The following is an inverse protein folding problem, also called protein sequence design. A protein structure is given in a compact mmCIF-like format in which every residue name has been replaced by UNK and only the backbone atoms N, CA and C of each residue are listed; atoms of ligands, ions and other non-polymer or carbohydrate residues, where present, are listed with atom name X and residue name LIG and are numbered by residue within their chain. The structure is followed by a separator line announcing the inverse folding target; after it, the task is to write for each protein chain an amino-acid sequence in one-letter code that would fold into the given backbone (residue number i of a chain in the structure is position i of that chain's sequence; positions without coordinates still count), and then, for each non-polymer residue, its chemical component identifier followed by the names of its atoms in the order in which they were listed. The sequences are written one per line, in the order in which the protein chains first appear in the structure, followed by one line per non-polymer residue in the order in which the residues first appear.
data_IF_740899893152
#
_entry.id   IF_740899893152
#
_cell.length_a   1.000
_cell.length_b   1.000
_cell.length_c   1.000
_cell.angle_alpha   90.00
_cell.angle_beta   90.00
_cell.angle_gamma   90.00
#
_symmetry.space_group_name_H-M   'P 1'
#
loop_
_entity.id
_entity.type
_entity.pdbx_description
1 polymer ?
#
# COMPACT_ATOMS: atom_id res chain seq x y z
N UNK A 1 0.17 8.25 -8.42
CA UNK A 1 -0.63 6.95 -9.36
C UNK A 1 0.52 6.18 -8.70
N UNK A 2 0.74 4.75 -8.75
CA UNK A 2 1.45 3.66 -8.39
C UNK A 2 1.45 2.82 -10.18
N UNK A 3 2.76 2.39 -10.27
CA UNK A 3 3.10 1.40 -11.38
C UNK A 3 3.80 0.12 -10.54
N UNK A 4 3.34 -0.99 -11.07
CA UNK A 4 3.71 -1.74 -10.66
C UNK A 4 4.23 -2.83 -11.57
N UNK A 5 4.21 -2.81 -12.73
CA UNK A 5 4.57 -3.66 -13.68
C UNK A 5 5.91 -2.68 -14.01
N UNK A 6 7.16 -4.24 -14.07
CA UNK A 6 8.27 -4.06 -13.90
C UNK A 6 9.08 -3.28 -15.34
N UNK A 7 8.26 -3.45 -16.61
CA UNK A 7 8.47 -2.92 -17.57
C UNK A 7 8.02 -1.54 -18.14
N UNK A 8 6.66 -1.19 -17.56
CA UNK A 8 6.45 0.07 -17.53
C UNK A 8 7.38 0.74 -16.66
N UNK A 9 7.65 0.65 -15.53
CA UNK A 9 8.89 1.05 -14.94
C UNK A 9 9.65 1.83 -15.34
N UNK A 10 10.30 0.35 -15.85
CA UNK A 10 12.00 0.48 -16.78
C UNK A 10 11.74 2.00 -17.96
N UNK A 11 10.34 1.76 -18.50
CA UNK A 11 10.14 2.58 -19.81
C UNK A 11 10.08 4.06 -19.08
N UNK A 12 9.75 4.44 -18.26
CA UNK A 12 9.56 5.31 -17.64
C UNK A 12 10.21 5.60 -16.98
N UNK A 13 10.84 5.25 -15.82
CA UNK A 13 12.48 5.51 -15.40
C UNK A 13 13.47 6.53 -16.61
N UNK A 14 13.48 5.71 -17.75
CA UNK A 14 14.50 6.13 -18.68
C UNK A 14 14.14 7.57 -19.38
N UNK A 15 12.69 8.05 -18.99
CA UNK A 15 12.71 9.52 -19.46
C UNK A 15 12.83 10.44 -18.31
N UNK A 16 12.91 9.76 -17.34
CA UNK A 16 13.23 10.59 -15.71
C UNK A 16 14.66 11.12 -15.62
N UNK A 17 15.08 12.33 -15.17
CA UNK A 17 16.27 12.31 -14.18
C UNK A 17 16.31 12.05 -12.89
N UNK A 18 17.64 11.11 -12.43
CA UNK A 18 17.42 10.78 -11.26
C UNK A 18 18.11 12.08 -10.10
N UNK A 19 17.55 12.09 -9.09
CA UNK A 19 17.93 13.49 -8.27
C UNK A 19 18.46 12.74 -6.88
N UNK A 20 18.13 11.82 -6.27
CA UNK A 20 18.48 11.05 -5.06
C UNK A 20 18.56 9.50 -4.70
N UNK A 21 19.10 8.72 -4.22
CA UNK A 21 19.52 7.69 -3.83
C UNK A 21 19.56 7.48 -2.39
N UNK A 22 18.61 6.60 -1.74
CA UNK A 22 18.72 6.45 -0.75
C UNK A 22 19.01 5.12 -0.70
N UNK A 23 20.50 4.17 -0.37
CA UNK A 23 20.86 2.28 -0.72
C UNK A 23 20.50 2.07 0.57
N UNK A 24 20.31 2.57 1.87
CA UNK A 24 19.91 2.01 2.89
C UNK A 24 18.36 2.02 3.06
N UNK A 25 17.59 2.51 2.31
CA UNK A 25 15.97 2.17 2.57
C UNK A 25 15.39 2.13 1.14
N UNK A 26 16.45 1.53 0.24
CA UNK A 26 16.27 1.06 -0.99
C UNK A 26 15.56 2.29 -1.64
N UNK A 27 15.64 2.93 -2.03
CA UNK A 27 14.65 4.36 -2.08
C UNK A 27 15.82 4.91 -3.54
N UNK A 28 14.80 5.51 -4.61
CA UNK A 28 15.15 6.62 -5.82
C UNK A 28 14.27 7.27 -5.61
N UNK A 29 14.40 8.82 -6.06
CA UNK A 29 13.71 9.79 -5.91
C UNK A 29 14.02 10.43 -8.10
N UNK A 30 13.69 10.89 -8.51
CA UNK A 30 13.08 10.89 -9.49
C UNK A 30 12.43 12.05 -10.35
N UNK A 31 13.04 13.44 -11.14
CA UNK A 31 12.03 14.08 -11.64
C UNK A 31 11.76 13.87 -12.90
N UNK A 32 10.37 13.81 -13.83
CA UNK A 32 9.82 14.10 -15.07
C UNK A 32 10.11 15.08 -15.65
N UNK A 33 11.39 15.30 -16.54
CA UNK A 33 11.84 16.69 -17.27
C UNK A 33 9.88 16.99 -17.99
N UNK A 34 9.32 16.37 -18.52
CA UNK A 34 8.09 17.07 -19.93
C UNK A 34 7.17 17.56 -18.77
N UNK A 35 6.61 16.59 -17.35
CA UNK A 35 5.18 16.82 -16.97
C UNK A 35 5.97 17.40 -15.88
N UNK A 36 6.77 18.06 -15.35
CA UNK A 36 7.54 18.13 -14.36
C UNK A 36 7.22 17.69 -12.49
N UNK A 37 6.92 15.97 -13.05
CA UNK A 37 6.17 15.37 -11.97
C UNK A 37 7.48 15.03 -11.10
N UNK A 38 7.36 14.49 -10.02
CA UNK A 38 8.50 14.06 -9.03
C UNK A 38 7.88 12.52 -8.38
N UNK A 39 8.80 11.43 -8.64
CA UNK A 39 8.56 10.21 -8.36
C UNK A 39 9.45 9.46 -7.51
N UNK A 40 9.02 8.42 -7.05
CA UNK A 40 9.77 7.54 -6.15
C UNK A 40 9.72 6.19 -6.42
N UNK A 41 11.05 5.20 -6.45
CA UNK A 41 10.97 4.35 -6.16
C UNK A 41 11.30 3.42 -5.28
N UNK A 42 10.85 2.61 -4.58
CA UNK A 42 10.92 1.93 -3.29
C UNK A 42 10.71 0.65 -3.69
N UNK A 43 10.88 -0.42 -2.00
CA UNK A 43 10.98 -2.18 -2.31
C UNK A 43 10.24 -1.73 -0.88
N UNK A 44 9.09 -1.55 -1.06
CA UNK A 44 8.56 -1.07 0.73
C UNK A 44 8.56 -3.02 1.37
N UNK A 45 8.18 -4.37 1.16
CA UNK A 45 8.98 -5.42 1.36
C UNK A 45 9.78 -6.37 1.26
N UNK A 46 11.26 -5.13 1.39
CA UNK A 46 12.30 -5.68 0.92
C UNK A 46 12.72 -6.29 2.84
N UNK A 47 13.37 -7.71 2.26
CA UNK A 47 13.98 -8.34 3.54
C UNK A 47 15.44 -8.42 2.95
N UNK A 48 16.28 -8.92 3.89
CA UNK A 48 17.42 -9.67 3.77
C UNK A 48 18.06 -10.50 2.42
N UNK A 49 16.73 -11.56 1.79
CA UNK A 49 17.03 -12.65 1.27
C UNK A 49 16.41 -12.30 -0.01
N UNK A 50 14.97 -11.29 -0.27
CA UNK A 50 14.39 -10.95 -1.31
C UNK A 50 13.70 -9.69 -1.30
N UNK A 51 13.86 -8.45 -2.14
CA UNK A 51 13.89 -7.32 -2.16
C UNK A 51 12.26 -7.01 -2.43
N UNK A 52 11.66 -8.38 -3.01
CA UNK A 52 10.00 -7.85 -2.80
C UNK A 52 9.23 -7.17 -3.72
N UNK A 53 8.27 -6.33 -4.10
CA UNK A 53 7.83 -5.97 -5.15
C UNK A 53 8.17 -4.70 -5.02
N UNK A 54 8.93 -4.58 -6.31
CA UNK A 54 9.28 -2.75 -6.75
C UNK A 54 8.07 -2.46 -7.06
N UNK A 55 7.89 -0.75 -6.46
CA UNK A 55 7.12 0.40 -6.81
C UNK A 55 7.73 1.77 -7.37
N UNK A 56 6.77 1.80 -8.33
CA UNK A 56 6.97 3.76 -9.04
C UNK A 56 5.91 4.43 -8.58
N UNK A 57 5.98 5.26 -7.74
CA UNK A 57 4.68 6.38 -7.71
C UNK A 57 5.18 7.82 -7.53
N UNK A 58 4.42 8.68 -8.23
CA UNK A 58 4.11 9.95 -8.09
C UNK A 58 4.55 10.65 -6.96
N UNK A 59 5.29 11.48 -6.67
CA UNK A 59 5.26 12.18 -5.07
C UNK A 59 4.79 13.75 -5.65
N UNK A 60 4.49 14.83 -4.67
CA UNK A 60 3.94 14.06 -3.10
C UNK A 60 3.05 13.07 -3.12
N UNK A 61 2.84 12.01 -2.32
CA UNK A 61 1.49 11.62 -1.97
C UNK A 61 0.50 12.43 -0.91
N UNK A 62 -0.53 12.62 -0.55
CA UNK A 62 -1.51 13.27 0.37
C UNK A 62 -0.95 12.81 1.98
N UNK A 63 -0.44 13.94 2.46
CA UNK A 63 0.23 14.08 3.58
C UNK A 63 -1.49 13.13 5.23
N UNK A 64 -2.27 13.30 4.73
CA UNK A 64 -3.49 12.59 5.13
C UNK A 64 -3.62 11.32 4.96
N UNK A 65 -3.95 10.28 5.47
CA UNK A 65 -3.97 8.59 5.40
C UNK A 65 -5.42 8.39 4.36
N UNK A 66 -6.49 9.62 5.12
CA UNK A 66 -7.55 9.56 4.76
C UNK A 66 -8.14 10.35 3.65
N UNK A 67 -7.09 11.39 2.58
CA UNK A 67 -6.84 11.47 1.14
C UNK A 67 -6.52 10.23 0.85
N UNK A 68 -5.03 9.75 1.35
CA UNK A 68 -4.72 8.87 0.03
C UNK A 68 -5.75 7.94 -0.16
N UNK A 69 -6.31 7.26 0.85
CA UNK A 69 -7.21 6.51 0.77
C UNK A 69 -8.39 6.81 -0.03
N UNK A 70 -8.70 7.94 -0.31
CA UNK A 70 -10.26 8.63 -0.98
C UNK A 70 -9.19 8.32 -2.51
N UNK A 71 -7.80 9.24 -2.73
CA UNK A 71 -7.29 9.42 -4.12
C UNK A 71 -6.99 8.01 -4.88
N UNK A 72 -6.67 7.20 -4.04
CA UNK A 72 -6.45 5.62 -4.70
C UNK A 72 -7.48 4.71 -4.59
N UNK A 73 -8.49 4.62 -4.11
CA UNK A 73 -9.84 3.89 -3.68
C UNK A 73 -11.01 3.93 -4.43
N UNK A 74 -10.78 5.57 -5.08
CA UNK A 74 -12.35 5.84 -5.58
C UNK A 74 -11.97 5.60 -7.38
N UNK A 75 -10.85 5.96 -7.58
CA UNK A 75 -10.50 5.77 -9.01
C UNK A 75 -10.41 4.02 -9.91
N UNK A 76 -10.36 4.13 -10.88
CA UNK A 76 -10.74 3.01 -11.51
C UNK A 76 -8.87 2.16 -11.83
N UNK A 77 -7.89 2.86 -11.64
CA UNK A 77 -6.96 2.35 -11.76
C UNK A 77 -6.37 0.94 -10.58
N UNK A 78 -6.28 0.07 -11.20
CA UNK A 78 -6.01 -1.03 -10.07
C UNK A 78 -4.66 -1.08 -9.43
N UNK A 79 -3.51 -0.81 -10.26
CA UNK A 79 -2.04 -0.18 -9.52
C UNK A 79 -1.70 0.50 -8.26
N UNK A 80 -3.07 1.28 -8.36
CA UNK A 80 -3.16 2.21 -6.72
C UNK A 80 -3.93 2.29 -5.89
N UNK A 81 -4.94 1.09 -6.00
CA UNK A 81 -4.85 -0.10 -4.71
C UNK A 81 -4.05 -1.11 -4.31
N UNK A 82 -3.46 -1.83 -5.44
CA UNK A 82 -2.70 -2.31 -4.71
C UNK A 82 -1.48 -2.18 -4.43
N UNK A 83 -0.87 -0.95 -5.09
CA UNK A 83 0.17 0.03 -4.75
C UNK A 83 0.19 0.37 -3.02
N UNK A 84 -0.68 1.42 -2.87
CA UNK A 84 -1.33 1.78 -1.60
C UNK A 84 -1.39 0.70 -0.77
N UNK A 85 -1.80 -0.95 -1.11
CA UNK A 85 -1.59 -1.89 -0.15
C UNK A 85 -0.26 -2.32 0.85
N UNK A 86 0.47 -2.85 -0.57
CA UNK A 86 1.83 -2.89 -0.28
C UNK A 86 2.59 -2.03 0.53
N UNK A 87 2.27 -0.43 0.24
CA UNK A 87 3.22 0.28 0.79
C UNK A 87 2.62 0.48 2.72
N UNK A 88 1.56 0.33 2.22
CA UNK A 88 0.62 0.57 3.92
C UNK A 88 1.00 -1.13 4.74
N UNK A 89 0.93 -2.15 4.14
CA UNK A 89 1.06 -3.38 4.93
C UNK A 89 2.16 -3.40 5.62
N UNK A 90 3.70 -2.71 5.20
CA UNK A 90 4.82 -2.65 6.44
C UNK A 90 4.66 -1.80 7.21
N UNK A 91 3.61 -0.93 7.56
CA UNK A 91 3.43 -0.19 8.82
C UNK A 91 2.45 -1.07 9.68
N UNK A 92 2.63 -1.61 10.49
CA UNK A 92 1.64 -2.73 11.58
C UNK A 92 0.97 -2.01 11.92
N UNK A 93 1.65 -0.83 12.69
CA UNK A 93 1.33 0.16 14.20
C UNK A 93 -0.21 0.97 13.37
N UNK A 94 0.00 1.24 12.38
CA UNK A 94 -0.80 2.01 11.44
C UNK A 94 -2.18 0.55 10.89
N UNK A 95 -2.00 -0.55 11.05
CA UNK A 95 -3.13 -1.26 10.86
C UNK A 95 -4.69 -0.93 11.05
N UNK A 96 -4.85 -0.55 12.40
CA UNK A 96 -6.23 -0.15 13.11
C UNK A 96 -6.61 0.64 12.59
N UNK A 97 -6.09 1.64 12.70
CA UNK A 97 -5.92 3.23 12.35
C UNK A 97 -6.82 2.89 10.89
N UNK A 98 -5.72 2.47 9.87
CA UNK A 98 -6.35 2.30 8.69
C UNK A 98 -7.95 1.42 8.15
N UNK A 99 -8.03 0.39 9.10
CA UNK A 99 -9.30 -0.35 9.30
C UNK A 99 -10.28 0.49 9.64
N UNK A 100 -10.42 1.28 10.57
CA UNK A 100 -11.29 2.34 10.56
C UNK A 100 -11.97 3.29 9.85
N UNK A 101 -11.06 4.04 8.89
CA UNK A 101 -10.73 4.47 8.12
C UNK A 101 -11.70 3.86 6.75
N UNK A 102 -11.35 2.90 6.48
CA UNK A 102 -11.94 1.71 5.82
C UNK A 102 -13.71 1.72 6.06
N UNK A 103 -13.51 1.32 7.28
CA UNK A 103 -14.58 0.61 7.92
C UNK A 103 -15.64 2.03 7.83
N UNK A 104 -15.44 3.17 8.25
CA UNK A 104 -15.72 4.63 7.90
C UNK A 104 -16.07 5.12 6.48
N UNK A 105 -15.55 4.60 5.47
CA UNK A 105 -15.64 4.91 4.07
C UNK A 105 -15.75 3.90 3.24
N UNK A 106 -15.91 2.80 3.78
CA UNK A 106 -16.53 1.90 2.48
C UNK A 106 -16.96 1.47 1.15
N UNK A 107 -17.84 2.44 1.60
CA UNK A 107 -19.20 2.76 0.92
C UNK A 107 -19.28 3.91 -0.45
N UNK A 108 -18.01 4.45 0.26
CA UNK A 108 -17.69 5.39 -1.09
C UNK A 108 -16.41 4.97 -2.19
N UNK A 109 -15.86 4.14 -1.57
CA UNK A 109 -15.25 2.96 -2.16
C UNK A 109 -15.44 2.37 -3.91
N UNK A 110 -14.41 2.73 -4.91
CA UNK A 110 -15.01 1.19 -5.49
C UNK A 110 -14.43 0.03 -5.11
N UNK A 111 -15.54 -1.28 -5.43
CA UNK A 111 -15.47 -2.43 -4.64
C UNK A 111 -14.24 -3.38 -5.21
N UNK A 112 -13.84 -3.26 -6.58
CA UNK A 112 -12.76 -3.81 -6.64
C UNK A 112 -11.83 -3.33 -6.49
N UNK A 113 -11.54 -1.92 -6.09
CA UNK A 113 -10.73 -1.31 -5.74
C UNK A 113 -10.18 -1.68 -4.24
N UNK A 114 -11.50 -1.68 -3.56
CA UNK A 114 -10.85 -2.03 -2.12
C UNK A 114 -10.87 -3.18 -1.59
N UNK A 115 -11.37 -4.60 -2.57
CA UNK A 115 -11.20 -5.43 -2.30
C UNK A 115 -9.80 -5.86 -2.75
N UNK A 116 -8.54 -5.26 -3.70
CA UNK A 116 -7.35 -5.21 -4.03
C UNK A 116 -6.60 -5.12 -3.19
N UNK A 117 -7.11 -3.79 -2.53
CA UNK A 117 -6.55 -2.66 -1.23
C UNK A 117 -5.90 -3.57 0.06
N UNK A 118 -7.69 -4.47 0.23
CA UNK A 118 -7.27 -5.45 1.08
C UNK A 118 -7.11 -6.43 1.51
N UNK A 119 -6.61 -7.26 0.34
CA UNK A 119 -5.58 -8.24 -0.69
C UNK A 119 -4.20 -7.85 -0.09
N UNK A 120 -3.94 -6.99 -0.28
CA UNK A 120 -2.55 -5.91 -0.32
C UNK A 120 -1.94 -5.62 0.86
N UNK A 121 -3.35 -5.24 1.49
CA UNK A 121 -2.62 -4.46 3.12
C UNK A 121 -2.15 -5.65 3.99
N UNK A 122 -2.49 -7.06 3.90
CA UNK A 122 -2.24 -8.48 4.31
C UNK A 122 -2.84 -8.33 5.91
N UNK A 123 -3.89 -7.65 6.42
CA UNK A 123 -4.24 -7.97 7.50
C UNK A 123 -4.91 -8.98 7.79
N UNK A 124 -5.25 -9.71 7.31
CA UNK A 124 -6.24 -11.10 6.86
C UNK A 124 -5.23 -12.25 7.57
N UNK A 125 -3.91 -11.96 6.88
CA UNK A 125 -2.73 -12.77 7.27
C UNK A 125 -1.55 -12.16 8.01
N UNK A 126 -2.36 -11.37 8.62
CA UNK A 126 -0.86 -10.54 9.47
C UNK A 126 -0.66 -11.50 10.14
N UNK A 127 -0.26 -12.13 10.50
CA UNK A 127 1.39 -13.09 11.61
C UNK A 127 2.28 -13.59 10.70
N UNK A 128 1.74 -14.09 9.33
CA UNK A 128 2.26 -14.59 8.44
C UNK A 128 3.18 -13.16 7.57
N UNK A 129 2.40 -12.62 7.13
CA UNK A 129 3.38 -11.27 6.88
C UNK A 129 4.14 -10.62 7.55
N UNK A 130 3.97 -10.60 8.71
CA UNK A 130 4.46 -10.19 9.73
C UNK A 130 6.00 -10.71 10.18
N UNK A 131 5.80 -12.11 10.33
CA UNK A 131 6.74 -13.57 9.76
C UNK A 131 7.73 -13.22 9.20
N UNK A 132 7.13 -13.12 7.60
CA UNK A 132 7.67 -13.20 6.27
C UNK A 132 8.91 -11.54 6.42
N UNK A 133 8.37 -10.66 7.03
CA UNK A 133 8.78 -9.40 7.25
C UNK A 133 9.92 -9.32 8.08
N UNK A 134 10.19 -10.45 8.89
CA UNK A 134 11.12 -10.31 10.36
C UNK A 134 10.21 -9.22 11.48
N UNK A 135 9.08 -9.02 11.59
CA UNK A 135 8.41 -8.34 12.51
C UNK A 135 7.88 -9.22 13.77
N UNK A 136 8.26 -8.86 14.54
CA UNK A 136 7.50 -9.29 15.97
C UNK A 136 6.05 -8.51 16.24
N UNK A 137 5.09 -9.45 15.90
CA UNK A 137 3.91 -8.51 16.11
C UNK A 137 3.84 -7.54 17.45
N UNK A 138 4.35 -8.03 18.63
CA UNK A 138 4.16 -7.75 19.70
C UNK A 138 4.58 -6.35 19.83
N UNK A 139 6.24 -5.86 18.93
CA UNK A 139 7.03 -4.37 19.00
C UNK A 139 5.66 -3.45 18.63
N UNK A 140 4.45 -3.90 18.02
CA UNK A 140 3.93 -3.17 17.49
C UNK A 140 2.72 -2.85 17.87
N UNK A 141 2.07 -3.79 19.09
CA UNK A 141 1.23 -3.73 19.98
C UNK A 141 -0.10 -4.60 19.79
N UNK A 142 1.17 -5.39 18.80
CA UNK A 142 -0.83 -6.39 18.07
C UNK A 142 -0.01 -7.80 18.31
N UNK A 143 -1.42 -8.00 19.67
CA UNK A 143 -1.28 -9.61 20.37
C UNK A 143 -2.37 -10.25 18.73
N UNK A 144 -2.38 -12.00 19.32
CA UNK A 144 -2.59 -12.78 17.98
C UNK A 144 -4.68 -12.70 18.42
N UNK A 145 -5.31 -12.11 19.61
CA UNK A 145 -6.89 -11.14 19.46
C UNK A 145 -6.87 -10.18 18.84
N UNK A 146 -6.15 -8.95 18.54
CA UNK A 146 -6.01 -7.75 17.57
C UNK A 146 -5.72 -8.79 16.37
N UNK A 147 -4.98 -9.12 16.38
CA UNK A 147 -5.00 -9.44 14.43
C UNK A 147 -5.87 -10.13 14.03
N UNK A 148 -6.63 -11.12 15.26
CA UNK A 148 -8.11 -11.66 14.51
C UNK A 148 -9.36 -11.14 14.60
N UNK A 149 -9.30 -9.93 15.64
CA UNK A 149 -10.18 -8.88 15.47
C UNK A 149 -10.35 -8.04 13.98
N UNK A 150 -8.62 -7.24 13.40
CA UNK A 150 -8.20 -6.81 12.20
C UNK A 150 -8.99 -8.05 11.57
N UNK A 151 -8.22 -8.57 11.03
CA UNK A 151 -8.85 -10.07 9.91
C UNK A 151 -10.08 -10.03 9.69
N UNK A 152 -10.61 -10.24 10.70
CA UNK A 152 -12.16 -10.12 11.08
C UNK A 152 -13.30 -9.08 10.18
N UNK A 153 -12.67 -7.93 10.91
CA UNK A 153 -12.81 -6.60 10.59
C UNK A 153 -12.93 -6.03 9.13
N UNK A 154 -11.93 -6.66 8.28
CA UNK A 154 -11.34 -7.05 6.68
C UNK A 154 -12.44 -7.48 6.34
N UNK A 155 -12.44 -8.71 6.65
CA UNK A 155 -13.57 -9.26 5.71
C UNK A 155 -14.83 -8.94 6.11
N UNK A 156 -15.70 -8.02 7.13
CA UNK A 156 -16.76 -7.96 6.86
C UNK A 156 -16.83 -6.71 6.41
N UNK A 157 -15.93 -5.98 6.05
CA UNK A 157 -15.99 -4.58 5.33
C UNK A 157 -16.43 -5.12 3.78
N UNK A 158 -15.50 -6.32 3.47
CA UNK A 158 -15.84 -6.92 2.06
C UNK A 158 -17.42 -7.43 2.00
N UNK A 159 -17.45 -7.81 2.88
CA UNK A 159 -19.33 -8.91 3.41
C UNK A 159 -20.03 -7.51 3.10
N UNK A 160 -19.91 -6.21 4.05
CA UNK A 160 -21.02 -4.98 3.94
C UNK A 160 -21.14 -4.95 2.41
N UNK A 161 -20.47 -4.73 2.02
CA UNK A 161 -20.43 -4.40 0.33
C UNK A 161 -20.90 -5.12 -0.57
N UNK A 162 -20.90 -6.53 -0.31
CA UNK A 162 -21.71 -7.28 -1.20
C UNK A 162 -23.76 -7.46 -0.56
N UNK A 163 -24.02 -6.66 0.58
CA UNK A 163 -25.28 -6.58 0.77
C UNK A 163 -26.23 -5.55 0.39
N UNK A 164 -24.99 -4.57 0.18
CA UNK A 164 -25.99 -2.82 -1.01
C UNK A 164 -25.81 -2.94 -1.77
N UNK A 165 -26.18 -3.66 -2.79
CA UNK A 165 -26.81 -4.25 -4.15
C UNK A 165 -28.44 -3.83 -4.44
#
# INVERSE_FOLDING_TARGET
MYILDYNQQLNLIREMTQLRKDAENWVVYYHHPSTNEMWKSFFPKATENDPGPKILRTEPVPEKLEDRLDTFLKGDIRENAIGLGIELSVNPNKWERIIELVEDRYRSYDRKQLSLFLDNLGVEEGEELLKELGHDPSEYGLDSNKLKNLSRRSKLIRFKRFWFF
#
